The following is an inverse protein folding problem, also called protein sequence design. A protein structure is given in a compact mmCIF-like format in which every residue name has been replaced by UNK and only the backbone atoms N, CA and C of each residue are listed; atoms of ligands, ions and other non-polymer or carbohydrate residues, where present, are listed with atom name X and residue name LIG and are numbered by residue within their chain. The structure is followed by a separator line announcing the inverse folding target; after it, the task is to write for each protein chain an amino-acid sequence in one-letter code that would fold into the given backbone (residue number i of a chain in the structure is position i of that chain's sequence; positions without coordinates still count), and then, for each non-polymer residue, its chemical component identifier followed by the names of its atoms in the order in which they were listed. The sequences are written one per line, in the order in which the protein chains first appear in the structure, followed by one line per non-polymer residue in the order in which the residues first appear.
data_IF_599858557837
#
_entry.id   IF_599858557837
#
_cell.length_a   1.000
_cell.length_b   1.000
_cell.length_c   1.000
_cell.angle_alpha   90.00
_cell.angle_beta   90.00
_cell.angle_gamma   90.00
#
_symmetry.space_group_name_H-M   'P 1'
#
loop_
_entity.id
_entity.type
_entity.pdbx_description
1 polymer ?
#
# COMPACT_ATOMS: atom_id res chain seq x y z
N UNK A 1 7.48 -16.60 15.67
CA UNK A 1 7.29 -17.12 16.86
C UNK A 1 5.93 -17.72 15.55
N UNK A 2 6.09 -19.03 16.25
CA UNK A 2 5.00 -20.01 15.83
C UNK A 2 4.20 -21.33 17.12
N UNK A 3 3.15 -20.22 17.55
CA UNK A 3 2.27 -20.61 18.43
C UNK A 3 0.93 -20.56 17.68
N UNK A 4 -0.05 -21.57 18.89
CA UNK A 4 -1.67 -21.96 18.48
C UNK A 4 -2.38 -20.60 18.19
N UNK A 5 -2.28 -19.96 19.55
CA UNK A 5 -2.55 -18.32 19.18
C UNK A 5 -1.62 -17.84 19.92
N UNK A 6 -1.26 -16.71 19.33
CA UNK A 6 -0.66 -15.55 19.87
C UNK A 6 -1.30 -14.63 20.96
N UNK A 7 -1.16 -14.38 22.21
CA UNK A 7 -2.13 -13.15 22.92
C UNK A 7 -1.13 -11.99 22.15
N UNK A 8 -1.79 -11.00 22.09
CA UNK A 8 -1.81 -9.18 21.57
C UNK A 8 -2.30 -8.55 22.66
N UNK A 9 -2.80 -8.84 24.37
CA UNK A 9 -3.35 -8.18 24.91
C UNK A 9 -2.26 -7.25 25.83
N UNK A 10 -3.14 -6.01 26.02
CA UNK A 10 -1.83 -4.92 27.24
C UNK A 10 -1.37 -5.41 27.87
N UNK A 11 -1.54 -6.64 28.32
CA UNK A 11 -0.53 -7.16 29.55
C UNK A 11 0.35 -7.83 29.01
N UNK A 12 0.45 -8.39 28.02
CA UNK A 12 1.57 -8.96 27.05
C UNK A 12 2.78 -8.02 26.81
N UNK A 13 2.66 -6.81 26.99
CA UNK A 13 3.49 -5.93 26.38
C UNK A 13 3.97 -5.44 24.87
N UNK A 14 4.23 -4.26 24.77
CA UNK A 14 4.10 -3.44 23.41
C UNK A 14 4.47 -4.41 22.59
N UNK A 15 4.24 -4.55 21.32
CA UNK A 15 5.25 -5.41 19.89
C UNK A 15 5.52 -3.68 19.00
N UNK A 16 6.73 -3.72 19.05
CA UNK A 16 7.67 -2.22 18.69
C UNK A 16 8.48 -2.91 17.83
N UNK A 17 8.14 -2.27 16.21
CA UNK A 17 9.14 -1.93 15.15
C UNK A 17 9.46 -0.37 15.01
N UNK A 18 10.69 -0.11 16.07
CA UNK A 18 10.55 1.43 16.09
C UNK A 18 12.04 1.78 15.40
N UNK A 19 12.20 2.69 15.04
CA UNK A 19 13.49 3.32 14.23
C UNK A 19 13.81 4.34 15.72
N UNK A 20 15.37 4.41 15.73
CA UNK A 20 15.98 5.58 16.76
C UNK A 20 15.70 7.09 16.34
N UNK A 21 15.33 7.70 17.50
CA UNK A 21 15.63 9.32 17.31
C UNK A 21 16.86 9.95 17.62
N UNK A 22 16.78 11.38 16.42
CA UNK A 22 18.22 11.98 17.38
C UNK A 22 17.87 13.64 17.40
N UNK A 23 18.61 13.74 18.07
CA UNK A 23 18.50 15.65 18.72
C UNK A 23 19.50 15.90 18.16
N UNK A 24 20.17 15.76 16.80
CA UNK A 24 21.17 16.10 16.54
C UNK A 24 21.00 16.37 14.54
N UNK A 25 20.37 17.73 14.61
CA UNK A 25 20.21 17.91 12.87
C UNK A 25 21.44 17.85 11.75
N UNK A 26 22.59 17.57 12.36
CA UNK A 26 23.12 16.80 11.38
C UNK A 26 23.45 15.11 11.16
N UNK A 27 22.38 14.41 11.97
CA UNK A 27 22.21 12.77 11.75
C UNK A 27 21.16 13.25 11.38
N UNK A 28 20.74 11.96 10.28
CA UNK A 28 19.60 11.51 9.81
C UNK A 28 18.48 10.17 11.33
N UNK A 29 17.48 10.41 11.41
CA UNK A 29 16.70 9.58 11.99
C UNK A 29 16.41 8.39 11.47
N UNK A 30 16.72 6.83 12.70
CA UNK A 30 16.77 5.79 11.69
C UNK A 30 15.54 5.43 11.21
N UNK A 31 15.20 4.56 10.59
CA UNK A 31 14.42 3.81 9.64
C UNK A 31 13.66 3.09 10.79
N UNK A 32 11.99 2.82 10.34
CA UNK A 32 11.40 2.02 11.38
C UNK A 32 11.95 0.21 11.17
N UNK A 33 12.02 -0.39 12.42
CA UNK A 33 11.91 -1.85 12.19
C UNK A 33 10.78 -2.39 11.35
N UNK A 34 10.96 -3.72 11.21
CA UNK A 34 9.83 -4.62 10.89
C UNK A 34 9.60 -5.99 11.39
N UNK A 35 8.17 -6.08 11.73
CA UNK A 35 7.38 -7.52 13.02
C UNK A 35 6.90 -8.09 11.87
N UNK A 36 6.73 -9.49 12.06
CA UNK A 36 6.31 -10.26 11.57
C UNK A 36 5.75 -10.92 12.60
N UNK A 37 4.28 -11.74 13.04
CA UNK A 37 3.87 -12.19 14.01
C UNK A 37 3.07 -13.62 12.91
N UNK A 38 3.31 -14.83 13.03
CA UNK A 38 2.67 -15.57 12.67
C UNK A 38 2.09 -16.86 13.65
N UNK A 39 0.39 -16.77 14.16
CA UNK A 39 -0.02 -17.28 14.35
C UNK A 39 -0.92 -18.80 13.33
N UNK A 40 -0.30 -19.89 14.13
CA UNK A 40 -1.02 -21.27 13.66
C UNK A 40 -2.94 -21.08 13.38
N UNK A 41 -3.24 -20.02 14.54
CA UNK A 41 -4.87 -20.60 14.46
C UNK A 41 -5.47 -18.97 14.45
N UNK A 42 -5.23 -18.51 15.68
CA UNK A 42 -5.26 -17.40 15.60
C UNK A 42 -4.66 -15.99 16.65
N UNK A 43 -5.13 -15.17 16.63
CA UNK A 43 -4.71 -13.55 17.55
C UNK A 43 -5.29 -13.71 18.55
N UNK A 44 -4.87 -13.47 19.97
CA UNK A 44 -6.14 -13.34 20.95
C UNK A 44 -5.80 -12.14 21.65
N UNK A 45 -6.83 -11.13 22.48
CA UNK A 45 -6.33 -10.08 22.77
C UNK A 45 -6.92 -8.69 22.14
N UNK A 46 -6.57 -7.65 23.18
CA UNK A 46 -7.24 -6.09 21.97
C UNK A 46 -5.95 -5.96 21.33
N UNK A 47 -5.13 -6.35 19.75
CA UNK A 47 -5.90 -5.20 18.78
C UNK A 47 -6.66 -5.92 17.39
N UNK A 48 -7.10 -6.74 17.83
CA UNK A 48 -8.12 -7.04 16.38
C UNK A 48 -9.67 -7.20 16.39
N UNK A 49 -10.18 -6.43 17.70
CA UNK A 49 -11.75 -6.75 18.03
C UNK A 49 -12.44 -5.74 18.91
N UNK A 50 -11.92 -4.17 18.56
CA UNK A 50 -12.12 -3.09 18.80
C UNK A 50 -11.66 -1.63 17.78
N UNK A 51 -11.82 -0.78 18.89
CA UNK A 51 -12.11 0.70 18.24
C UNK A 51 -10.71 1.45 18.09
N UNK A 52 -9.43 0.72 18.64
CA UNK A 52 -8.36 1.04 18.11
C UNK A 52 -7.70 -0.14 17.95
N UNK A 53 -7.97 -0.29 16.66
CA UNK A 53 -7.19 -2.05 16.82
C UNK A 53 -5.58 -2.36 16.11
N UNK A 54 -4.86 -1.12 17.42
CA UNK A 54 -3.61 -1.18 17.14
C UNK A 54 -2.79 -0.21 18.02
N UNK A 55 -3.41 -0.87 19.43
CA UNK A 55 -3.46 -0.04 20.42
C UNK A 55 -2.12 -0.29 20.95
N UNK A 56 -1.65 -1.50 21.21
CA UNK A 56 -0.33 -2.46 21.21
C UNK A 56 0.20 -2.48 20.77
N UNK A 57 0.69 -1.94 19.38
CA UNK A 57 1.25 -2.31 18.10
C UNK A 57 1.69 -0.60 17.94
N UNK A 58 3.46 -0.80 17.69
CA UNK A 58 3.75 0.37 17.07
C UNK A 58 4.88 0.02 16.04
N UNK A 59 4.75 0.78 14.83
CA UNK A 59 5.33 0.88 13.78
C UNK A 59 5.70 2.34 14.01
N UNK A 60 7.03 2.51 14.07
CA UNK A 60 7.27 3.97 13.72
C UNK A 60 8.76 4.26 13.46
N UNK A 61 9.08 4.92 12.43
CA UNK A 61 10.41 5.92 12.18
C UNK A 61 11.15 6.20 13.31
N UNK A 62 12.09 7.23 13.22
CA UNK A 62 13.26 7.85 14.34
C UNK A 62 12.54 9.39 13.46
N UNK A 63 12.39 10.58 14.64
CA UNK A 63 12.44 11.52 14.28
C UNK A 63 13.52 12.76 14.55
N UNK A 64 13.69 13.51 13.65
CA UNK A 64 14.61 14.57 13.81
C UNK A 64 14.07 15.87 13.30
N UNK A 65 12.84 16.97 14.16
CA UNK A 65 12.08 17.93 13.83
C UNK A 65 11.78 18.05 12.74
N UNK A 66 12.26 18.50 11.85
CA UNK A 66 11.94 18.18 10.38
C UNK A 66 11.90 17.13 9.25
N UNK A 67 13.04 16.76 9.92
CA UNK A 67 13.51 14.80 9.14
C UNK A 67 12.97 13.92 9.80
N UNK A 68 11.69 13.14 9.01
CA UNK A 68 11.65 11.90 9.99
C UNK A 68 12.12 10.56 8.93
N UNK A 69 12.28 9.55 9.66
CA UNK A 69 12.86 8.17 9.06
C UNK A 69 11.68 7.32 8.41
N UNK A 70 12.24 6.15 7.90
CA UNK A 70 11.28 5.76 7.16
C UNK A 70 10.21 5.16 8.33
N UNK A 71 8.70 4.82 8.17
CA UNK A 71 7.91 4.13 8.82
C UNK A 71 8.04 2.74 9.57
N UNK A 72 7.72 2.37 10.64
CA UNK A 72 7.84 1.14 11.05
C UNK A 72 6.52 0.52 10.10
N UNK A 73 7.35 -1.49 10.16
CA UNK A 73 5.88 -2.53 9.58
C UNK A 73 5.48 -3.44 10.59
N UNK A 74 4.38 -3.59 10.73
CA UNK A 74 4.04 -4.82 11.86
C UNK A 74 3.12 -5.63 10.99
N UNK A 75 3.11 -6.97 11.04
CA UNK A 75 2.34 -7.85 10.05
C UNK A 75 1.78 -8.95 11.10
N UNK A 76 0.45 -9.13 10.71
CA UNK A 76 -0.09 -9.79 11.76
C UNK A 76 -0.68 -11.08 10.73
N UNK A 77 -0.14 -12.40 11.25
CA UNK A 77 -1.20 -13.54 10.29
C UNK A 77 -1.68 -14.65 10.86
N UNK A 78 -2.78 -15.21 10.89
CA UNK A 78 -3.23 -16.15 11.49
C UNK A 78 -3.47 -17.21 10.39
N UNK A 79 -3.48 -18.46 10.83
CA UNK A 79 -3.57 -19.83 10.29
C UNK A 79 -3.55 -19.66 8.59
N UNK A 80 -4.56 -19.65 7.61
CA UNK A 80 -4.84 -19.85 6.37
C UNK A 80 -5.17 -18.36 5.73
N UNK A 81 -5.41 -17.59 6.54
CA UNK A 81 -5.22 -15.98 5.88
C UNK A 81 -4.19 -15.17 5.02
N UNK A 82 -3.71 -14.12 4.70
CA UNK A 82 -3.13 -13.68 3.28
C UNK A 82 -2.41 -12.58 4.48
N UNK A 83 -2.96 -12.68 5.75
CA UNK A 83 -2.27 -11.59 6.75
C UNK A 83 -3.00 -9.86 6.74
N UNK A 84 -2.60 -8.78 7.86
CA UNK A 84 -2.91 -7.72 7.98
C UNK A 84 -1.54 -7.11 8.12
N UNK A 85 -1.40 -5.36 7.65
CA UNK A 85 -0.16 -5.26 7.73
C UNK A 85 -0.51 -3.58 7.99
N UNK A 86 -0.10 -3.36 9.26
CA UNK A 86 0.04 -1.83 10.10
C UNK A 86 1.88 -1.29 9.31
N UNK A 87 1.59 -0.33 8.62
CA UNK A 87 2.44 0.56 8.03
C UNK A 87 2.14 2.29 8.92
N UNK A 88 3.17 2.53 10.16
CA UNK A 88 2.95 3.85 10.68
C UNK A 88 4.02 4.29 11.19
N UNK A 89 4.00 5.79 10.73
CA UNK A 89 5.19 6.46 11.20
C UNK A 89 4.66 7.48 12.43
N UNK A 90 3.67 7.24 13.31
CA UNK A 90 3.22 8.06 14.16
C UNK A 90 2.82 9.35 14.16
N UNK A 91 2.76 9.44 13.33
CA UNK A 91 2.21 11.40 12.91
C UNK A 91 3.09 11.99 12.78
N UNK A 92 4.66 11.15 12.16
CA UNK A 92 5.83 12.24 12.01
C UNK A 92 5.67 13.22 10.93
N UNK A 93 5.92 14.20 10.75
CA UNK A 93 5.79 15.28 9.51
C UNK A 93 6.47 15.76 8.78
N UNK A 94 7.36 15.02 8.66
CA UNK A 94 9.33 14.91 8.00
C UNK A 94 9.25 14.79 6.40
N UNK A 95 10.19 14.72 5.83
CA UNK A 95 10.36 14.05 4.58
C UNK A 95 10.87 13.06 4.60
N UNK A 96 9.76 12.02 4.31
CA UNK A 96 9.32 10.60 4.76
C UNK A 96 9.07 10.20 3.32
N UNK A 97 8.86 11.10 2.31
CA UNK A 97 8.29 10.11 0.63
C UNK A 97 9.04 9.23 -0.02
N UNK A 98 8.39 8.27 0.26
CA UNK A 98 8.95 6.58 -0.41
C UNK A 98 9.80 5.96 0.72
N UNK A 99 9.81 6.48 1.85
CA UNK A 99 10.47 6.02 2.56
C UNK A 99 10.88 4.41 3.31
N UNK A 100 9.35 4.01 2.72
CA UNK A 100 9.23 2.48 3.75
C UNK A 100 8.99 1.75 2.51
N UNK A 101 10.12 1.10 2.29
CA UNK A 101 9.96 0.15 0.94
C UNK A 101 9.55 -0.94 0.95
N UNK A 102 8.14 -1.92 0.65
CA UNK A 102 7.79 -3.08 0.43
C UNK A 102 8.72 -3.79 -0.54
N UNK A 103 10.06 -4.66 -0.17
CA UNK A 103 10.85 -5.04 -1.33
C UNK A 103 10.02 -5.42 -2.64
N UNK A 104 10.33 -5.65 -3.35
CA UNK A 104 9.84 -6.31 -4.93
C UNK A 104 10.84 -6.79 -5.76
N UNK A 105 10.56 -7.85 -6.51
CA UNK A 105 10.95 -7.84 -7.99
C UNK A 105 10.71 -7.40 -8.75
N UNK A 106 11.38 -6.76 -9.36
CA UNK A 106 10.75 -6.15 -11.09
C UNK A 106 9.88 -6.81 -11.90
N UNK A 107 9.20 -6.40 -12.39
CA UNK A 107 8.34 -6.99 -13.83
C UNK A 107 9.21 -7.35 -14.45
N UNK A 108 8.96 -8.28 -15.02
CA UNK A 108 9.52 -9.18 -16.28
C UNK A 108 9.03 -10.41 -16.89
N UNK A 109 9.85 -10.98 -18.00
CA UNK A 109 9.52 -12.48 -18.68
C UNK A 109 10.57 -13.13 -17.92
N UNK A 110 9.55 -14.31 -18.10
CA UNK A 110 10.18 -15.92 -17.79
C UNK A 110 11.11 -16.11 -18.91
N UNK A 111 12.33 -16.84 -18.64
CA UNK A 111 13.23 -16.62 -19.83
C UNK A 111 13.15 -18.50 -20.40
N UNK A 112 13.10 -19.03 -19.02
CA UNK A 112 13.03 -20.72 -19.04
C UNK A 112 12.45 -20.96 -17.83
N UNK A 113 11.26 -22.14 -17.62
CA UNK A 113 10.91 -22.58 -16.32
C UNK A 113 11.08 -24.52 -16.33
N UNK A 114 11.50 -24.93 -15.37
CA UNK A 114 11.10 -26.04 -15.36
C UNK A 114 10.88 -26.74 -13.85
N UNK A 115 9.92 -27.76 -13.45
CA UNK A 115 10.01 -28.22 -12.24
C UNK A 115 9.79 -26.91 -11.73
N UNK A 116 10.03 -27.09 -10.14
CA UNK A 116 9.41 -25.46 -8.99
C UNK A 116 10.47 -24.29 -9.66
N UNK A 117 11.44 -24.49 -10.37
CA UNK A 117 12.10 -23.33 -11.27
C UNK A 117 11.82 -22.14 -11.87
N UNK A 118 12.10 -20.96 -11.89
CA UNK A 118 11.77 -19.73 -12.90
C UNK A 118 13.02 -19.09 -13.00
N UNK A 119 13.65 -19.27 -14.36
CA UNK A 119 14.65 -18.74 -14.81
C UNK A 119 14.03 -17.37 -15.20
N UNK A 120 14.78 -15.82 -14.45
CA UNK A 120 14.03 -14.33 -15.28
C UNK A 120 15.22 -13.59 -14.87
N UNK A 121 15.53 -12.50 -15.78
CA UNK A 121 16.35 -11.78 -16.43
C UNK A 121 15.97 -11.06 -14.70
N UNK A 122 17.33 -10.80 -13.89
CA UNK A 122 17.74 -9.48 -13.17
C UNK A 122 17.33 -10.18 -11.10
N UNK A 123 16.63 -11.43 -11.50
CA UNK A 123 16.43 -11.59 -10.08
C UNK A 123 16.98 -11.42 -8.43
N UNK A 124 17.65 -10.04 -8.17
CA UNK A 124 18.82 -10.00 -6.82
C UNK A 124 17.85 -9.48 -6.47
N UNK A 125 17.38 -10.34 -5.93
CA UNK A 125 16.30 -10.23 -4.31
C UNK A 125 17.53 -10.90 -3.19
N UNK A 126 17.74 -9.48 -2.61
CA UNK A 126 18.57 -10.20 -1.33
C UNK A 126 17.70 -9.81 0.23
N UNK A 127 17.52 -11.36 0.17
CA UNK A 127 17.27 -11.80 2.11
C UNK A 127 15.71 -12.15 2.53
N UNK A 128 15.20 -12.83 3.21
CA UNK A 128 14.51 -13.44 3.60
C UNK A 128 13.50 -12.17 4.22
N UNK A 129 12.02 -12.00 4.03
CA UNK A 129 11.27 -11.26 4.03
C UNK A 129 10.22 -11.66 5.14
N UNK A 130 10.33 -11.40 6.33
CA UNK A 130 9.73 -11.87 7.23
C UNK A 130 7.86 -11.31 7.48
N UNK A 131 7.74 -10.12 6.34
CA UNK A 131 6.56 -9.85 7.18
C UNK A 131 5.39 -10.25 5.64
N UNK A 132 5.75 -9.79 4.98
CA UNK A 132 4.70 -10.15 3.57
C UNK A 132 4.62 -10.74 2.72
N UNK A 133 4.61 -12.77 2.94
CA UNK A 133 4.40 -13.86 1.92
C UNK A 133 4.57 -13.44 1.28
N UNK A 134 6.27 -12.74 0.22
CA UNK A 134 5.87 -12.69 -1.13
C UNK A 134 5.24 -13.76 -1.87
N UNK A 135 3.99 -13.41 -2.61
CA UNK A 135 3.86 -14.22 -3.95
C UNK A 135 4.33 -13.55 -5.34
N UNK A 136 4.66 -14.23 -6.64
CA UNK A 136 4.79 -13.97 -7.73
C UNK A 136 3.17 -14.57 -8.30
N UNK A 137 3.38 -13.04 -8.98
CA UNK A 137 1.57 -13.54 -9.97
C UNK A 137 2.26 -13.85 -11.31
N UNK A 138 1.81 -15.01 -11.89
CA UNK A 138 2.55 -15.58 -13.00
C UNK A 138 1.45 -14.99 -14.21
N UNK A 139 1.55 -14.40 -15.60
CA UNK A 139 0.44 -13.88 -15.69
C UNK A 139 0.28 -14.68 -17.32
N UNK A 140 -0.75 -15.50 -17.01
CA UNK A 140 -1.18 -16.21 -18.13
C UNK A 140 -1.97 -15.67 -19.10
N UNK A 141 -1.73 -16.15 -20.59
CA UNK A 141 -2.28 -15.61 -21.58
C UNK A 141 -3.87 -15.52 -21.43
N UNK A 142 -4.57 -14.50 -21.07
CA UNK A 142 -6.25 -14.69 -20.89
C UNK A 142 -6.99 -14.38 -19.85
N UNK A 143 -5.99 -13.89 -18.35
CA UNK A 143 -6.53 -14.17 -17.48
C UNK A 143 -7.26 -12.78 -17.57
N UNK A 144 -8.42 -12.83 -16.77
CA UNK A 144 -9.21 -11.00 -16.36
C UNK A 144 -8.73 -10.67 -15.40
N UNK A 145 -8.80 -8.95 -16.00
CA UNK A 145 -7.88 -8.33 -15.41
C UNK A 145 -7.58 -7.76 -13.91
N UNK A 146 -8.44 -8.00 -13.37
CA UNK A 146 -8.71 -8.10 -11.70
C UNK A 146 -7.55 -9.40 -10.92
N UNK A 147 -7.14 -8.55 -9.91
CA UNK A 147 -6.23 -8.99 -9.20
C UNK A 147 -6.66 -10.29 -8.22
N UNK A 148 -7.76 -10.82 -8.52
CA UNK A 148 -8.84 -11.79 -7.87
C UNK A 148 -8.74 -13.22 -8.24
N UNK A 149 -8.34 -13.18 -9.80
CA UNK A 149 -8.30 -14.76 -10.42
C UNK A 149 -6.71 -15.02 -10.68
N UNK A 150 -6.24 -14.59 -10.13
CA UNK A 150 -4.51 -14.84 -10.63
C UNK A 150 -4.04 -16.16 -10.43
N UNK A 151 -3.27 -16.15 -11.37
CA UNK A 151 -2.25 -17.56 -10.59
C UNK A 151 -1.04 -16.94 -9.68
N UNK A 152 -1.43 -17.34 -8.74
CA UNK A 152 -0.03 -16.94 -7.62
C UNK A 152 1.06 -18.15 -7.18
N UNK A 153 1.64 -17.86 -6.65
CA UNK A 153 3.26 -18.83 -6.23
C UNK A 153 3.68 -18.19 -5.43
N UNK A 154 4.15 -18.99 -4.36
CA UNK A 154 5.00 -18.63 -3.44
C UNK A 154 6.41 -18.58 -3.69
N UNK A 155 6.88 -17.63 -3.52
CA UNK A 155 8.58 -17.80 -3.61
C UNK A 155 9.24 -18.38 -2.43
N UNK A 156 9.49 -19.39 -1.96
CA UNK A 156 10.76 -20.18 -1.57
C UNK A 156 12.01 -20.10 -1.17
N UNK A 157 12.95 -19.85 -2.79
CA UNK A 157 14.28 -19.51 -2.63
C UNK A 157 14.32 -18.58 -3.79
N UNK A 158 15.06 -17.33 -3.53
CA UNK A 158 16.13 -17.07 -4.61
C UNK A 158 17.23 -17.15 -4.62
N UNK A 159 17.51 -16.69 -6.10
CA UNK A 159 18.85 -17.01 -6.38
C UNK A 159 19.22 -16.04 -7.61
N UNK A 160 20.41 -15.66 -7.91
CA UNK A 160 20.89 -14.23 -9.05
C UNK A 160 19.93 -14.23 -10.25
N UNK A 161 19.75 -15.01 -10.88
CA UNK A 161 18.50 -15.48 -11.77
C UNK A 161 17.76 -16.36 -11.72
N UNK A 162 17.30 -16.96 -10.22
CA UNK A 162 16.20 -18.05 -10.25
C UNK A 162 15.45 -18.14 -9.17
N UNK A 163 14.27 -18.15 -9.28
CA UNK A 163 13.04 -18.52 -8.45
C UNK A 163 12.96 -19.54 -8.47
N UNK A 164 12.56 -20.17 -6.62
CA UNK A 164 11.77 -21.37 -6.79
C UNK A 164 10.76 -21.08 -5.84
N UNK A 165 9.61 -21.79 -7.15
CA UNK A 165 8.16 -21.97 -6.01
C UNK A 165 8.10 -23.13 -5.40
N UNK A 166 6.60 -22.98 -4.70
CA UNK A 166 5.80 -23.51 -4.01
C UNK A 166 5.17 -24.92 -4.68
N UNK A 167 5.36 -24.54 -6.44
CA UNK A 167 4.69 -25.14 -7.48
C UNK A 167 5.36 -25.53 -8.42
N UNK A 168 4.79 -26.16 -9.73
CA UNK A 168 5.04 -26.24 -10.80
C UNK A 168 5.22 -24.85 -11.49
N UNK A 169 6.28 -25.19 -12.47
CA UNK A 169 6.67 -23.69 -13.00
C UNK A 169 7.00 -23.35 -14.27
N UNK A 170 7.26 -25.07 -15.05
CA UNK A 170 7.15 -25.31 -16.20
C UNK A 170 6.07 -24.37 -17.33
N UNK A 171 4.74 -23.91 -17.22
CA UNK A 171 3.85 -24.02 -17.45
C UNK A 171 4.07 -22.68 -18.27
N UNK A 172 4.88 -22.02 -16.97
CA UNK A 172 4.88 -20.50 -17.59
C UNK A 172 6.31 -19.76 -18.40
N UNK A 173 6.95 -20.76 -18.71
CA UNK A 173 7.78 -20.54 -19.82
C UNK A 173 7.19 -19.40 -20.98
N UNK A 174 8.25 -18.17 -21.08
CA UNK A 174 8.07 -16.82 -21.99
C UNK A 174 7.07 -16.21 -21.28
N UNK A 175 6.22 -16.88 -20.31
CA UNK A 175 5.15 -15.86 -19.54
C UNK A 175 5.73 -14.42 -19.09
N UNK A 176 5.14 -13.68 -18.37
CA UNK A 176 5.13 -12.37 -17.90
C UNK A 176 5.26 -12.91 -16.37
N UNK A 177 5.66 -12.06 -15.68
CA UNK A 177 5.88 -12.13 -14.03
C UNK A 177 6.21 -10.86 -13.06
N UNK A 178 5.28 -10.88 -12.39
CA UNK A 178 5.76 -9.55 -11.33
C UNK A 178 5.32 -9.75 -10.15
N UNK A 179 5.80 -8.88 -8.69
CA UNK A 179 5.70 -9.29 -7.53
C UNK A 179 4.33 -8.89 -7.14
N UNK A 180 3.62 -9.92 -6.50
CA UNK A 180 2.44 -9.87 -5.72
C UNK A 180 2.36 -9.37 -4.42
N UNK A 181 1.20 -9.18 -3.30
CA UNK A 181 1.23 -8.38 -2.49
C UNK A 181 0.15 -8.68 -1.97
N UNK A 182 -1.14 -9.93 -1.51
CA UNK A 182 -2.29 -9.49 -0.83
C UNK A 182 -2.49 -9.53 0.70
N UNK A 183 -3.05 -8.84 0.84
CA UNK A 183 -3.56 -8.09 2.31
C UNK A 183 -4.91 -8.68 2.66
N UNK A 184 -5.10 -9.15 4.05
CA UNK A 184 -6.51 -9.26 4.20
C UNK A 184 -6.88 -7.53 4.80
N UNK A 185 -5.93 -7.10 5.40
CA UNK A 185 -6.13 -5.73 5.57
C UNK A 185 -5.01 -4.94 5.77
N UNK A 186 -4.92 -3.43 4.91
CA UNK A 186 -3.69 -2.81 4.93
C UNK A 186 -4.20 -1.48 5.55
N UNK A 187 -3.49 -1.31 6.84
CA UNK A 187 -3.38 0.29 7.16
C UNK A 187 -2.17 0.96 7.37
N UNK A 188 -2.29 1.69 6.62
CA UNK A 188 -1.26 3.19 6.60
C UNK A 188 -1.28 4.21 6.82
N UNK A 189 -0.54 4.70 8.02
CA UNK A 189 -0.96 6.00 8.73
C UNK A 189 -0.13 6.79 9.27
N UNK A 190 -0.09 7.94 9.91
CA UNK A 190 0.74 8.52 10.70
C UNK A 190 1.66 9.07 9.53
N UNK A 191 1.34 9.02 8.42
CA UNK A 191 1.71 9.94 7.51
C UNK A 191 3.46 8.98 7.14
N UNK A 192 2.87 7.64 7.12
CA UNK A 192 4.05 6.44 6.42
C UNK A 192 4.03 6.14 4.91
N UNK A 193 4.76 6.59 4.17
CA UNK A 193 4.81 6.37 3.18
C UNK A 193 5.25 4.74 2.12
N UNK A 194 4.32 4.14 2.15
CA UNK A 194 4.48 2.96 1.96
C UNK A 194 5.01 3.06 0.14
N UNK A 195 5.87 2.21 -0.30
CA UNK A 195 6.47 1.95 -1.41
C UNK A 195 6.71 0.88 -2.13
N UNK A 196 5.98 0.29 -3.10
CA UNK A 196 6.30 -1.27 -3.68
C UNK A 196 6.96 -1.04 -5.45
N UNK A 197 7.08 -1.52 -5.76
CA UNK A 197 7.05 -1.82 -7.41
C UNK A 197 6.37 -3.39 -7.56
N UNK A 198 5.94 -3.55 -6.41
CA UNK A 198 5.02 -5.03 -6.58
C UNK A 198 3.37 -4.46 -6.69
N UNK A 199 2.62 -5.29 -7.34
CA UNK A 199 0.98 -5.95 -7.64
C UNK A 199 0.03 -5.34 -6.00
N UNK A 200 -0.57 -4.76 -5.42
CA UNK A 200 -1.40 -4.99 -4.32
C UNK A 200 -2.35 -5.28 -4.67
N UNK A 201 -2.67 -6.19 -3.47
CA UNK A 201 -3.62 -6.73 -3.78
C UNK A 201 -4.77 -6.32 -1.64
N UNK A 202 -5.77 -5.79 -1.59
CA UNK A 202 -6.44 -5.40 -0.44
C UNK A 202 -7.67 -6.17 -0.53
N UNK A 203 -7.94 -7.43 0.47
CA UNK A 203 -9.34 -7.65 0.18
C UNK A 203 -10.28 -7.20 1.02
N UNK A 204 -10.02 -6.61 2.58
CA UNK A 204 -11.13 -5.66 3.15
C UNK A 204 -10.37 -4.34 3.59
N UNK A 205 -10.94 -3.20 3.29
CA UNK A 205 -10.63 -2.12 4.08
C UNK A 205 -9.95 -2.13 5.05
N UNK A 206 -9.31 -0.94 5.94
CA UNK A 206 -9.27 -0.61 7.30
C UNK A 206 -9.84 -1.43 8.38
N UNK A 207 -9.11 -1.57 9.48
CA UNK A 207 -9.74 -2.20 11.06
C UNK A 207 -11.08 -1.47 11.32
N UNK A 208 -11.22 -0.40 10.95
CA UNK A 208 -12.60 0.38 11.44
C UNK A 208 -13.32 0.38 10.87
N UNK A 209 -14.57 0.20 10.65
CA UNK A 209 -15.91 -0.15 10.64
C UNK A 209 -16.15 1.28 9.83
N UNK A 210 -17.04 1.15 8.32
CA UNK A 210 -17.30 0.21 7.55
C UNK A 210 -16.12 -0.32 6.94
N UNK A 211 -16.01 -1.31 6.37
CA UNK A 211 -15.27 -2.25 5.83
C UNK A 211 -15.17 -1.71 4.05
N UNK A 212 -16.25 -1.24 4.16
CA UNK A 212 -15.86 -0.43 2.41
C UNK A 212 -15.25 0.75 2.33
N UNK A 213 -14.64 1.31 3.66
CA UNK A 213 -14.18 3.10 3.71
C UNK A 213 -12.76 2.56 4.07
N UNK A 214 -11.67 2.99 3.49
CA UNK A 214 -10.43 3.05 3.56
C UNK A 214 -9.46 4.33 4.14
N UNK A 215 -8.99 4.22 4.72
CA UNK A 215 -8.58 5.49 5.31
C UNK A 215 -7.52 5.43 5.27
N UNK A 216 -6.36 6.32 4.11
CA UNK A 216 -5.24 6.68 3.77
C UNK A 216 -4.63 7.78 4.70
N UNK A 217 -4.02 6.89 5.86
CA UNK A 217 -3.04 8.09 6.84
C UNK A 217 -1.77 9.16 6.07
N UNK A 218 -1.58 8.06 5.08
CA UNK A 218 -0.26 8.33 4.84
C UNK A 218 -0.21 8.20 3.21
N UNK A 219 1.03 7.88 2.61
CA UNK A 219 1.32 7.46 0.99
C UNK A 219 1.78 6.21 0.98
N UNK A 220 0.74 5.83 -0.64
CA UNK A 220 1.05 4.73 -1.35
C UNK A 220 1.45 4.56 -2.48
N UNK A 221 3.07 3.99 -2.70
CA UNK A 221 3.10 4.42 -4.21
C UNK A 221 3.30 2.70 -5.11
N UNK A 222 2.28 2.31 -5.64
CA UNK A 222 2.08 1.11 -6.06
C UNK A 222 1.91 1.27 -7.38
N UNK A 223 2.69 0.53 -8.88
CA UNK A 223 2.08 0.08 -9.86
C UNK A 223 0.89 -0.62 -10.10
N UNK A 224 0.03 -1.07 -9.12
CA UNK A 224 -1.27 -1.64 -9.47
C UNK A 224 -1.64 -1.64 -7.69
N UNK A 225 -3.22 -1.32 -7.67
CA UNK A 225 -3.71 -1.54 -6.27
C UNK A 225 -5.50 -2.26 -6.45
N UNK A 226 -5.37 -3.29 -6.46
CA UNK A 226 -7.35 -3.68 -6.01
C UNK A 226 -7.66 -3.82 -4.57
N UNK A 227 -8.55 -3.38 -4.36
CA UNK A 227 -9.18 -2.73 -3.38
C UNK A 227 -10.47 -3.59 -3.16
N UNK A 228 -10.66 -4.63 -3.76
CA UNK A 228 -11.84 -5.99 -4.18
C UNK A 228 -13.14 -5.46 -3.78
N UNK A 229 -13.32 -4.73 -3.03
CA UNK A 229 -14.84 -4.63 -1.65
C UNK A 229 -15.03 -3.35 -1.11
N UNK A 230 -13.88 -2.06 -1.29
CA UNK A 230 -13.26 -0.79 -0.93
C UNK A 230 -14.28 0.36 -1.92
N UNK A 231 -15.32 0.81 -1.58
CA UNK A 231 -16.09 1.66 -2.37
C UNK A 231 -15.47 3.23 -2.36
N UNK A 232 -14.86 3.38 -0.61
CA UNK A 232 -14.90 4.84 -0.12
C UNK A 232 -13.34 4.91 -0.20
N UNK A 233 -12.68 5.98 -0.30
CA UNK A 233 -11.21 6.41 -0.03
C UNK A 233 -11.21 7.66 0.29
N UNK A 234 -10.49 7.62 1.67
CA UNK A 234 -10.43 8.68 3.09
C UNK A 234 -9.33 9.05 2.89
N UNK A 235 -8.46 9.84 2.54
CA UNK A 235 -6.97 10.86 3.01
C UNK A 235 -7.13 11.59 4.37
N UNK A 236 -6.05 10.82 5.21
CA UNK A 236 -6.20 12.00 6.12
C UNK A 236 -4.86 12.48 6.51
N UNK A 237 -4.57 13.32 6.84
CA UNK A 237 -2.94 14.08 7.50
C UNK A 237 -2.68 14.60 6.40
N UNK A 238 -1.39 15.81 6.26
CA UNK A 238 -0.92 16.72 5.69
C UNK A 238 -0.25 16.28 4.51
N UNK A 239 0.23 14.79 5.00
CA UNK A 239 1.20 14.16 3.44
C UNK A 239 0.91 12.75 3.10
N UNK A 240 -0.95 13.14 3.05
CA UNK A 240 -1.04 11.85 2.05
C UNK A 240 -0.69 12.17 0.83
N UNK A 241 -0.56 10.84 0.18
CA UNK A 241 0.08 10.54 -1.10
C UNK A 241 -0.51 9.39 -1.10
N UNK A 242 -0.67 9.48 -2.99
CA UNK A 242 -1.42 8.04 -3.37
C UNK A 242 -1.18 8.15 -4.86
N UNK A 243 -0.10 7.50 -5.19
CA UNK A 243 0.29 7.47 -6.60
C UNK A 243 0.30 5.80 -7.33
N UNK A 244 -1.05 5.22 -7.34
CA UNK A 244 -1.16 4.48 -7.90
C UNK A 244 -1.70 4.71 -9.47
N UNK A 245 -0.86 4.47 -10.57
CA UNK A 245 -1.27 5.01 -12.38
C UNK A 245 -2.35 4.21 -12.91
N UNK A 246 -2.98 2.82 -12.05
CA UNK A 246 -3.75 1.97 -13.03
C UNK A 246 -4.30 1.16 -11.69
N UNK A 247 -5.52 0.93 -12.28
CA UNK A 247 -6.28 -0.64 -11.50
C UNK A 247 -6.35 -1.44 -12.32
N UNK A 248 -6.10 -2.75 -11.99
CA UNK A 248 -5.95 -3.54 -12.35
C UNK A 248 -6.64 -3.91 -13.31
N UNK A 249 -7.70 -3.62 -14.21
CA UNK A 249 -7.89 -3.94 -15.21
C UNK A 249 -7.67 -3.22 -16.29
N UNK A 250 -6.24 -2.67 -16.66
CA UNK A 250 -5.50 -2.13 -17.22
C UNK A 250 -6.23 -0.84 -17.94
N UNK A 251 -7.84 -0.83 -17.78
CA UNK A 251 -8.50 0.72 -17.76
C UNK A 251 -7.54 1.52 -16.59
N UNK A 252 -7.68 2.31 -17.77
CA UNK A 252 -6.63 3.80 -16.70
C UNK A 252 -8.17 4.06 -15.59
N UNK A 253 -7.87 3.98 -14.09
CA UNK A 253 -8.66 4.46 -12.96
C UNK A 253 -9.75 4.94 -13.74
N UNK A 254 -10.96 4.15 -13.99
CA UNK A 254 -12.11 4.04 -14.18
C UNK A 254 -13.02 3.47 -12.98
N UNK A 255 -12.43 3.54 -11.78
CA UNK A 255 -13.04 2.92 -10.62
C UNK A 255 -14.30 3.81 -10.80
N UNK A 256 -15.73 3.94 -9.92
CA UNK A 256 -16.67 4.60 -9.58
C UNK A 256 -16.49 4.98 -8.43
N UNK A 257 -15.35 5.13 -8.13
CA UNK A 257 -15.28 5.64 -6.56
C UNK A 257 -16.13 6.79 -5.82
N UNK A 258 -17.22 5.86 -5.08
CA UNK A 258 -18.35 6.91 -4.31
C UNK A 258 -18.49 6.69 -2.91
N UNK A 259 -18.36 7.81 -2.15
CA UNK A 259 -17.75 8.65 -2.41
C UNK A 259 -16.12 8.82 -1.88
N UNK A 260 -15.38 9.63 -2.09
CA UNK A 260 -13.89 10.24 -1.92
C UNK A 260 -14.07 11.66 -1.16
N UNK A 261 -13.49 11.64 0.66
CA UNK A 261 -12.95 12.77 1.00
C UNK A 261 -11.64 12.76 1.47
N UNK A 262 -11.44 14.07 0.60
CA UNK A 262 -10.01 13.78 0.79
C UNK A 262 -9.21 15.52 2.04
N UNK A 263 -7.97 14.92 2.29
CA UNK A 263 -7.16 15.80 2.65
C UNK A 263 -5.97 15.91 2.88
N UNK A 264 -4.90 17.01 2.44
CA UNK A 264 -3.48 16.45 2.07
C UNK A 264 -3.06 16.94 0.34
N UNK A 265 -2.09 16.21 0.48
CA UNK A 265 -1.42 16.63 -1.13
C UNK A 265 -2.00 15.14 -1.52
N UNK A 266 -2.28 15.61 -3.03
CA UNK A 266 -2.65 14.84 -3.92
C UNK A 266 -1.81 14.39 -5.32
N UNK A 267 -1.28 13.21 -5.49
CA UNK A 267 -0.61 13.17 -6.77
C UNK A 267 -0.84 11.85 -7.54
N UNK A 268 -1.64 12.35 -8.61
CA UNK A 268 -2.19 11.49 -9.57
C UNK A 268 -2.33 11.70 -11.01
N UNK A 269 -1.50 11.17 -12.11
CA UNK A 269 -1.59 12.07 -13.54
C UNK A 269 -2.82 11.86 -14.04
N UNK A 270 -3.72 11.21 -13.43
CA UNK A 270 -5.52 10.60 -13.92
C UNK A 270 -6.17 10.44 -12.54
N UNK A 271 -7.21 11.31 -12.31
CA UNK A 271 -8.12 10.68 -11.33
C UNK A 271 -9.55 10.46 -12.35
N UNK A 272 -10.06 9.31 -12.47
CA UNK A 272 -11.57 9.57 -12.35
C UNK A 272 -12.43 8.94 -10.70
N UNK A 273 -13.42 9.58 -10.25
CA UNK A 273 -14.35 9.15 -9.66
C UNK A 273 -16.04 9.64 -9.50
N UNK A 274 -16.47 9.43 -8.89
CA UNK A 274 -18.55 9.29 -8.95
C UNK A 274 -18.63 10.67 -8.10
N UNK A 275 -17.68 11.14 -6.58
CA UNK A 275 -18.00 11.84 -6.07
C UNK A 275 -16.23 12.23 -5.29
N UNK A 276 -16.31 13.92 -5.51
CA UNK A 276 -14.77 14.50 -4.74
C UNK A 276 -15.11 15.17 -3.94
N UNK A 277 -15.26 15.38 -2.22
CA UNK A 277 -15.28 16.35 -1.25
C UNK A 277 -13.75 16.08 -0.81
N UNK A 278 -12.94 17.41 -1.03
CA UNK A 278 -11.84 17.65 -0.60
C UNK A 278 -12.01 19.42 -0.28
N UNK A 279 -11.14 19.23 1.37
CA UNK A 279 -11.09 20.44 2.39
C UNK A 279 -9.59 20.54 2.52
N UNK A 280 -8.88 21.61 1.96
CA UNK A 280 -7.28 21.58 2.31
C UNK A 280 -6.44 21.05 1.77
N UNK A 281 -6.85 20.54 0.61
CA UNK A 281 -5.94 20.00 -0.72
C UNK A 281 -5.16 20.71 -1.49
N UNK A 282 -3.77 19.95 -1.51
CA UNK A 282 -3.13 20.54 -2.79
C UNK A 282 -2.96 19.29 -4.19
N UNK A 283 -3.28 19.79 -4.83
CA UNK A 283 -2.84 18.91 -6.35
C UNK A 283 -1.81 19.15 -6.79
N UNK A 284 -1.46 18.81 -7.10
CA UNK A 284 0.13 18.20 -7.72
C UNK A 284 0.16 17.60 -8.63
N UNK A 285 1.26 17.54 -10.03
CA UNK A 285 1.31 16.63 -10.81
C UNK A 285 -0.14 15.64 -11.46
N UNK A 286 -1.39 16.60 -11.49
CA UNK A 286 -2.23 15.96 -11.69
C UNK A 286 -2.95 16.61 -13.01
N UNK A 287 -3.08 15.66 -14.25
CA UNK A 287 -3.30 15.79 -15.10
C UNK A 287 -4.82 15.70 -15.85
N UNK A 288 -5.17 14.96 -15.37
CA UNK A 288 -6.72 14.54 -15.82
C UNK A 288 -7.91 14.60 -14.34
N UNK A 289 -9.02 14.81 -14.09
CA UNK A 289 -9.39 15.01 -12.78
C UNK A 289 -11.48 14.75 -13.54
N UNK A 290 -11.59 13.34 -13.52
CA UNK A 290 -12.95 13.09 -14.08
C UNK A 290 -13.89 13.04 -13.06
N UNK A 291 -14.67 13.72 -12.73
CA UNK A 291 -16.03 13.45 -11.87
C UNK A 291 -17.46 13.09 -12.54
N UNK A 292 -17.97 11.72 -12.19
CA UNK A 292 -19.23 12.12 -13.04
C UNK A 292 -20.06 12.39 -11.73
N UNK A 293 -20.17 12.94 -10.41
CA UNK A 293 -21.18 13.27 -9.75
C UNK A 293 -20.44 14.27 -9.01
N UNK A 294 -21.14 14.61 -7.70
CA UNK A 294 -20.50 15.55 -6.50
C UNK A 294 -19.14 16.19 -6.80
N UNK A 295 -18.64 17.30 -7.24
CA UNK A 295 -17.26 17.85 -7.03
C UNK A 295 -17.22 18.68 -5.76
N UNK A 296 -17.26 18.63 -4.78
CA UNK A 296 -17.16 19.70 -3.83
C UNK A 296 -15.65 20.08 -3.64
N UNK A 297 -14.84 21.63 -3.45
CA UNK A 297 -13.68 21.64 -3.15
C UNK A 297 -13.50 22.96 -2.30
N UNK A 298 -13.22 23.22 -1.02
CA UNK A 298 -13.25 23.85 0.39
C UNK A 298 -11.53 24.38 0.37
N UNK A 299 -10.95 25.26 -0.24
CA UNK A 299 -9.29 25.43 0.30
C UNK A 299 -8.38 24.83 -0.41
N UNK A 300 -8.93 24.48 -1.82
CA UNK A 300 -7.95 23.41 -2.74
C UNK A 300 -7.23 24.68 -3.58
N UNK A 301 -5.69 23.41 -3.24
CA UNK A 301 -4.91 24.31 -4.35
C UNK A 301 -4.30 23.39 -5.34
N UNK A 302 -4.02 23.65 -6.53
CA UNK A 302 -3.40 23.08 -7.71
C UNK A 302 -2.39 23.46 -8.16
N UNK A 303 -1.08 22.84 -7.85
CA UNK A 303 0.61 23.19 -7.92
C UNK A 303 0.97 24.77 -7.69
N UNK A 304 0.26 24.53 -6.45
CA UNK A 304 0.64 25.97 -5.47
C UNK A 304 -0.23 27.22 -5.91
N UNK A 305 -1.34 26.71 -6.72
CA UNK A 305 -2.31 27.93 -6.99
C UNK A 305 -3.43 27.63 -6.78
N UNK A 306 -4.09 28.72 -5.89
CA UNK A 306 -5.34 28.04 -5.35
C UNK A 306 -6.44 28.53 -6.43
N UNK A 307 -7.74 27.43 -6.57
CA UNK A 307 -8.63 26.95 -7.09
C UNK A 307 -9.71 28.15 -5.97
N UNK A 308 -10.13 28.95 -7.39
CA UNK A 308 -12.09 29.26 -6.93
C UNK A 308 -12.49 28.72 -7.80
N UNK A 309 -14.02 28.57 -7.21
CA UNK A 309 -14.83 28.08 -8.44
C UNK A 309 -15.18 29.25 -9.57
N UNK A 310 -15.03 28.73 -10.70
CA UNK A 310 -15.07 29.73 -11.90
C UNK A 310 -13.96 30.32 -12.12
N UNK A 311 -12.93 30.08 -11.82
CA UNK A 311 -11.41 30.16 -12.15
C UNK A 311 -11.11 29.32 -13.27
N UNK A 312 -10.56 29.58 -14.51
CA UNK A 312 -10.13 28.74 -15.28
C UNK A 312 -8.17 28.07 -14.71
N UNK A 313 -8.37 27.77 -13.73
CA UNK A 313 -6.97 27.74 -12.82
C UNK A 313 -6.75 26.30 -12.47
N UNK A 314 -6.22 25.37 -13.75
CA UNK A 314 -5.01 24.42 -13.86
C UNK A 314 -4.92 24.61 -15.38
N UNK A 315 -4.25 24.96 -16.73
CA UNK A 315 -4.25 25.02 -17.95
C UNK A 315 -4.47 23.55 -18.55
N UNK A 316 -4.15 22.43 -17.69
CA UNK A 316 -3.82 20.92 -17.67
C UNK A 316 -4.55 20.18 -16.82
N UNK A 317 -5.90 20.52 -16.22
CA UNK A 317 -6.94 19.74 -15.51
C UNK A 317 -8.05 19.82 -16.40
N UNK A 318 -7.94 18.69 -17.50
CA UNK A 318 -9.27 18.60 -18.36
C UNK A 318 -10.90 18.26 -16.94
N UNK A 319 -11.54 18.99 -16.15
CA UNK A 319 -12.63 18.53 -15.18
C UNK A 319 -13.73 18.66 -16.11
N UNK A 320 -14.02 17.22 -16.30
CA UNK A 320 -15.11 16.64 -17.19
C UNK A 320 -16.33 16.76 -15.64
N UNK A 321 -17.39 17.43 -16.10
CA UNK A 321 -18.56 17.09 -14.97
C UNK A 321 -19.74 16.52 -15.87
N UNK A 322 -20.12 15.49 -16.03
CA UNK A 322 -21.90 15.07 -16.61
C UNK A 322 -22.57 14.79 -15.52
N UNK A 323 -23.10 15.76 -15.09
CA UNK A 323 -24.38 16.06 -14.57
C UNK A 323 -25.63 15.61 -15.10
#
# INVERSE_FOLDING_TARGET
ISAPTIALDGTTGLIAARGGGTSNGSYEPGGGGCVALEAATAFAGAPLTGTAPWANLDASGGDQGTIAGGAGTISLRAGGADGDLLVDNKGATGTQDDSTELPWLPVGTITAATGQTLTVSGATLTGPRPNSRQTIRLVATGETPGLGDETLRAVTATAASTLTLDGDAAPFAGQAYASYYRFDRLAIRGNAHLLTGAHVRVDEADFTPPATTWALGGGLVAPYLDLAGVTDLTFTGPNSRFDVPKDADGTTLDPAWNPVDWSGTLRLPELATTSLTASGMALKDVHRLHVTGDLVLTGTSCDDHALTAGSPGCDLIEVTNDV
#
